data_IF_906782072372
#
_entry.id   IF_906782072372
#
_cell.length_a   1.000
_cell.length_b   1.000
_cell.length_c   1.000
_cell.angle_alpha   90.00
_cell.angle_beta   90.00
_cell.angle_gamma   90.00
#
_symmetry.space_group_name_H-M   'P 1'
#
loop_
_entity.id
_entity.type
_entity.pdbx_description
1 polymer ?
#
# COMPACT_ATOMS: atom_id res chain seq x y z
N UNK A 1 57.00 20.15 -8.37
CA UNK A 1 55.85 20.38 -7.66
C UNK A 1 55.57 21.71 -8.09
N UNK A 2 54.34 21.90 -8.88
CA UNK A 2 53.99 23.37 -9.49
C UNK A 2 52.38 23.13 -8.97
N UNK A 3 52.43 24.20 -8.13
CA UNK A 3 51.20 24.32 -7.77
C UNK A 3 49.94 24.44 -8.65
N UNK A 4 49.33 24.07 -9.24
CA UNK A 4 48.21 24.37 -10.07
C UNK A 4 47.26 25.33 -9.83
N UNK A 5 47.27 26.59 -10.00
CA UNK A 5 46.45 27.65 -9.47
C UNK A 5 45.11 26.80 -9.90
N UNK A 6 44.30 26.40 -9.39
CA UNK A 6 42.82 25.40 -9.78
C UNK A 6 41.79 26.62 -9.87
N UNK A 7 41.58 28.27 -10.04
CA UNK A 7 41.05 28.88 -10.25
C UNK A 7 40.42 29.09 -11.52
N UNK A 8 39.11 28.21 -11.68
CA UNK A 8 38.33 28.36 -13.09
C UNK A 8 36.71 29.70 -12.48
N UNK A 9 36.28 28.83 -13.67
CA UNK A 9 34.88 30.05 -13.75
C UNK A 9 33.66 29.03 -12.71
N UNK A 10 33.14 29.86 -11.74
CA UNK A 10 32.15 29.35 -10.83
C UNK A 10 30.73 29.10 -11.92
N UNK A 11 30.59 28.33 -11.95
CA UNK A 11 29.11 28.02 -13.45
C UNK A 11 28.18 29.16 -12.85
N UNK A 12 27.57 29.01 -12.14
CA UNK A 12 26.56 30.03 -11.08
C UNK A 12 26.80 31.55 -11.42
N UNK A 13 28.31 32.10 -11.03
CA UNK A 13 28.47 33.50 -10.80
C UNK A 13 29.47 33.81 -11.57
N UNK A 14 29.91 33.12 -12.45
CA UNK A 14 30.84 33.38 -13.32
C UNK A 14 32.42 34.38 -13.21
N UNK A 15 32.77 33.88 -11.89
CA UNK A 15 33.82 35.02 -11.89
C UNK A 15 34.58 33.38 -11.10
N UNK A 16 36.68 34.22 -11.53
CA UNK A 16 37.18 33.17 -11.18
C UNK A 16 37.41 33.25 -9.50
N UNK A 17 37.51 31.52 -9.08
CA UNK A 17 37.37 31.22 -8.01
C UNK A 17 38.19 29.60 -7.99
N UNK A 18 38.78 29.84 -6.63
CA UNK A 18 38.53 28.16 -6.37
C UNK A 18 37.18 27.51 -6.74
N UNK A 19 37.19 26.06 -7.52
CA UNK A 19 36.34 25.64 -8.16
C UNK A 19 36.34 24.08 -7.18
N UNK A 20 35.15 23.80 -7.39
CA UNK A 20 35.13 21.94 -7.43
C UNK A 20 33.90 21.51 -8.08
N UNK A 21 34.31 20.64 -8.47
CA UNK A 21 33.48 19.91 -9.86
C UNK A 21 32.25 19.02 -8.73
N UNK A 22 31.10 18.99 -9.13
CA UNK A 22 29.81 18.14 -8.96
C UNK A 22 29.93 17.34 -10.46
N UNK A 23 30.26 15.86 -9.81
CA UNK A 23 30.61 14.88 -10.82
C UNK A 23 28.77 14.61 -11.28
N UNK A 24 27.85 14.08 -11.17
CA UNK A 24 26.71 14.48 -11.27
C UNK A 24 26.29 15.16 -12.22
N UNK A 25 26.36 16.46 -12.06
CA UNK A 25 26.22 17.57 -13.22
C UNK A 25 27.26 18.13 -14.48
N UNK A 26 28.40 17.42 -13.61
CA UNK A 26 29.20 17.64 -14.45
C UNK A 26 29.67 18.76 -14.98
N UNK A 27 29.59 20.07 -13.40
CA UNK A 27 29.82 21.57 -13.71
C UNK A 27 30.38 21.61 -12.68
N UNK A 28 31.20 22.91 -12.62
CA UNK A 28 32.27 23.56 -11.64
C UNK A 28 31.69 24.31 -10.90
N UNK A 29 31.81 24.68 -9.23
CA UNK A 29 31.09 25.29 -8.50
C UNK A 29 31.75 26.09 -7.53
N UNK A 30 32.15 27.30 -7.47
CA UNK A 30 32.90 27.67 -6.28
C UNK A 30 31.83 27.28 -4.68
N UNK A 31 32.92 27.32 -3.75
CA UNK A 31 32.51 26.15 -2.95
C UNK A 31 31.05 26.97 -2.04
N UNK A 32 30.56 28.13 -1.86
CA UNK A 32 28.96 28.53 -1.78
C UNK A 32 28.16 27.88 -2.30
N UNK A 33 28.29 28.15 -4.03
CA UNK A 33 27.09 28.01 -4.99
C UNK A 33 27.40 26.28 -5.10
N UNK A 34 28.33 25.58 -4.27
CA UNK A 34 28.30 24.05 -4.24
C UNK A 34 27.49 23.52 -3.42
N UNK A 35 27.54 24.04 -2.41
CA UNK A 35 26.67 23.82 -0.95
C UNK A 35 25.02 24.72 -1.76
N UNK A 36 24.52 26.06 -1.81
CA UNK A 36 23.34 25.76 -2.20
C UNK A 36 22.92 25.03 -3.55
N UNK A 37 24.10 24.46 -4.52
CA UNK A 37 23.66 23.46 -5.72
C UNK A 37 23.23 22.12 -5.12
N UNK A 38 23.96 21.54 -4.17
CA UNK A 38 23.45 20.17 -3.16
C UNK A 38 22.59 20.23 -2.45
N UNK A 39 21.99 21.62 -1.51
CA UNK A 39 20.88 21.78 -1.10
C UNK A 39 19.80 21.92 -1.81
N UNK A 40 19.84 22.27 -2.58
CA UNK A 40 18.45 22.35 -3.81
C UNK A 40 17.90 20.88 -4.85
N UNK A 41 19.43 20.51 -4.66
CA UNK A 41 19.22 18.49 -4.61
C UNK A 41 18.57 18.20 -4.32
N UNK A 42 18.84 17.86 -2.94
CA UNK A 42 17.90 17.49 -1.77
C UNK A 42 16.37 18.14 -1.80
N UNK A 43 16.61 19.43 -1.81
CA UNK A 43 14.90 19.92 -1.92
C UNK A 43 13.74 18.85 -2.91
N UNK A 44 14.47 19.02 -4.06
CA UNK A 44 13.82 18.43 -5.05
C UNK A 44 14.31 16.92 -5.26
N UNK A 45 15.25 16.58 -4.49
CA UNK A 45 14.97 14.87 -3.68
C UNK A 45 13.59 14.35 -2.83
N UNK A 46 13.36 15.14 -1.81
CA UNK A 46 12.40 15.14 -0.71
C UNK A 46 11.16 15.10 -1.50
N UNK A 47 10.70 16.24 -2.53
CA UNK A 47 9.95 16.26 -3.52
C UNK A 47 9.82 14.66 -4.28
N UNK A 48 10.13 14.45 -4.47
CA UNK A 48 10.49 13.04 -5.52
C UNK A 48 9.85 11.77 -4.52
N UNK A 49 10.29 11.80 -3.83
CA UNK A 49 10.47 10.81 -2.17
C UNK A 49 8.58 10.85 -2.31
N UNK A 50 8.39 12.09 -2.08
CA UNK A 50 7.02 12.62 -1.66
C UNK A 50 6.13 11.93 -2.69
N UNK A 51 6.07 12.88 -3.64
CA UNK A 51 5.22 12.25 -4.75
C UNK A 51 5.41 10.82 -5.47
N UNK A 52 6.12 10.09 -4.89
CA UNK A 52 6.20 8.57 -5.29
C UNK A 52 5.76 7.86 -4.31
N UNK A 53 5.47 8.13 -2.84
CA UNK A 53 4.78 8.32 -2.00
C UNK A 53 3.52 8.32 -1.80
N UNK A 54 3.29 8.98 -2.51
CA UNK A 54 1.62 9.71 -2.52
C UNK A 54 1.06 8.84 -3.70
N UNK A 55 1.64 8.59 -4.78
CA UNK A 55 1.64 7.71 -5.98
C UNK A 55 1.31 6.05 -5.46
N UNK A 56 2.86 5.82 -5.18
CA UNK A 56 2.41 4.49 -3.65
C UNK A 56 0.69 4.14 -3.84
N UNK A 57 0.85 5.04 -2.73
CA UNK A 57 -0.68 4.81 -1.66
C UNK A 57 -1.92 5.11 -2.95
N UNK A 58 -1.78 5.77 -3.67
CA UNK A 58 -2.82 5.89 -4.55
C UNK A 58 -3.62 4.90 -5.36
N UNK A 59 -2.23 4.07 -5.84
CA UNK A 59 -2.48 2.81 -6.63
C UNK A 59 -2.90 1.32 -5.59
N UNK A 60 -2.36 1.29 -4.54
CA UNK A 60 -3.25 0.71 -3.50
C UNK A 60 -4.17 0.73 -3.21
N UNK A 61 -4.84 2.10 -2.95
CA UNK A 61 -5.80 2.04 -1.87
C UNK A 61 -7.55 1.43 -3.04
N UNK A 62 -6.96 1.68 -4.57
CA UNK A 62 -8.60 1.03 -5.42
C UNK A 62 -8.33 -0.59 -5.07
N UNK A 63 -6.95 -1.41 -4.93
CA UNK A 63 -6.87 -2.73 -4.32
C UNK A 63 -7.46 -3.25 -2.99
N UNK A 64 -7.36 -2.30 -2.32
CA UNK A 64 -7.59 -2.67 -0.78
C UNK A 64 -9.58 -2.28 -0.66
N UNK A 65 -9.93 -1.34 -1.71
CA UNK A 65 -11.32 -0.88 -1.41
C UNK A 65 -11.93 -2.46 -2.10
N UNK A 66 -11.72 -3.11 -3.25
CA UNK A 66 -12.04 -4.26 -4.10
C UNK A 66 -12.16 -5.25 -3.08
N UNK A 67 -11.29 -5.32 -2.15
CA UNK A 67 -10.73 -6.82 -1.95
C UNK A 67 -11.28 -6.30 -0.36
N UNK A 68 -11.84 -5.55 0.32
CA UNK A 68 -12.65 -5.37 1.40
C UNK A 68 -14.90 -5.81 0.85
N UNK A 69 -14.93 -5.14 -0.36
CA UNK A 69 -16.21 -5.14 -0.99
C UNK A 69 -16.25 -6.75 -1.44
N UNK A 70 -15.22 -7.22 -1.38
CA UNK A 70 -15.72 -9.29 -2.00
C UNK A 70 -15.59 -9.48 -0.76
N UNK A 71 -14.48 -9.32 0.30
CA UNK A 71 -14.79 -9.91 1.64
C UNK A 71 -16.23 -9.74 2.37
N UNK A 72 -17.20 -8.45 2.08
CA UNK A 72 -17.85 -8.13 3.10
C UNK A 72 -19.07 -9.15 1.89
N UNK A 73 -19.05 -9.47 0.53
CA UNK A 73 -20.00 -10.16 -0.47
C UNK A 73 -19.66 -11.61 0.49
N UNK A 74 -18.86 -12.29 0.17
CA UNK A 74 -18.48 -13.75 0.77
C UNK A 74 -19.16 -13.61 2.06
N UNK A 75 -18.98 -12.66 3.10
CA UNK A 75 -19.15 -13.26 4.49
C UNK A 75 -20.54 -13.41 4.45
N UNK A 76 -21.57 -12.37 3.81
CA UNK A 76 -23.04 -12.40 3.92
C UNK A 76 -23.29 -13.92 2.81
N UNK A 77 -22.64 -14.54 2.08
CA UNK A 77 -22.73 -15.90 1.59
C UNK A 77 -22.86 -16.26 2.63
N UNK A 78 -21.50 -16.33 3.41
CA UNK A 78 -21.18 -17.55 4.69
C UNK A 78 -22.29 -17.52 5.47
N UNK A 79 -22.79 -16.64 6.17
CA UNK A 79 -24.04 -16.21 6.81
C UNK A 79 -25.65 -16.72 6.63
N UNK A 80 -25.59 -16.65 5.19
CA UNK A 80 -26.86 -17.01 4.67
C UNK A 80 -26.99 -18.56 4.41
N UNK A 81 -25.49 -19.27 4.08
CA UNK A 81 -25.23 -20.80 3.78
C UNK A 81 -25.51 -21.11 5.54
N UNK A 82 -24.60 -20.39 6.70
CA UNK A 82 -24.86 -20.84 7.84
C UNK A 82 -26.79 -20.82 8.19
N UNK A 83 -27.12 -20.17 8.39
CA UNK A 83 -29.00 -19.73 8.28
C UNK A 83 -29.20 -21.13 7.98
N UNK A 84 -29.10 -21.02 6.57
CA UNK A 84 -29.97 -22.26 5.62
C UNK A 84 -29.66 -23.63 6.20
N UNK A 85 -28.32 -24.11 6.39
CA UNK A 85 -27.59 -25.25 7.01
C UNK A 85 -28.41 -25.57 8.33
N UNK A 86 -28.61 -24.54 9.39
CA UNK A 86 -29.16 -24.79 10.59
C UNK A 86 -30.78 -25.13 10.12
N UNK A 87 -31.21 -24.59 9.28
CA UNK A 87 -32.78 -24.37 9.04
C UNK A 87 -33.16 -25.90 8.81
N UNK A 88 -32.13 -26.77 7.67
CA UNK A 88 -32.50 -28.14 7.62
C UNK A 88 -32.34 -28.82 8.72
N UNK A 89 -31.09 -28.86 9.18
CA UNK A 89 -31.25 -29.87 10.59
C UNK A 89 -31.97 -29.60 11.52
N UNK A 90 -32.74 -28.58 11.47
CA UNK A 90 -34.19 -28.24 12.53
C UNK A 90 -34.66 -29.15 11.99
N UNK A 91 -35.40 -28.52 10.93
CA UNK A 91 -36.57 -29.67 10.09
C UNK A 91 -36.45 -30.93 10.10
N UNK A 92 -35.26 -31.32 9.86
CA UNK A 92 -34.75 -32.88 9.83
C UNK A 92 -34.88 -33.28 11.20
N UNK A 93 -34.46 -32.73 11.94
CA UNK A 93 -34.40 -33.37 13.53
C UNK A 93 -35.91 -33.18 13.99
N UNK A 94 -36.56 -32.16 13.29
CA UNK A 94 -38.17 -32.47 13.71
C UNK A 94 -39.05 -33.21 12.76
N UNK A 95 -38.79 -34.35 11.92
CA UNK A 95 -39.20 -34.90 11.06
C UNK A 95 -39.30 -36.37 11.74
N UNK A 96 -37.89 -36.27 12.39
CA UNK A 96 -37.27 -37.85 12.93
C UNK A 96 -37.92 -37.79 14.42
N UNK A 97 -38.13 -36.74 15.23
CA UNK A 97 -39.13 -36.39 16.11
C UNK A 97 -40.50 -36.70 16.04
N UNK A 98 -41.21 -36.45 14.75
CA UNK A 98 -42.40 -37.07 14.47
C UNK A 98 -42.66 -38.24 13.95
N UNK A 99 -41.79 -39.08 13.73
CA UNK A 99 -42.29 -39.99 13.42
C UNK A 99 -41.79 -41.09 14.20
N UNK A 100 -40.60 -40.88 15.52
CA UNK A 100 -40.58 -41.71 16.98
C UNK A 100 -42.02 -41.53 17.80
N UNK A 101 -42.72 -40.25 17.87
CA UNK A 101 -43.74 -40.08 18.32
C UNK A 101 -45.19 -41.09 17.90
N UNK A 102 -45.50 -40.86 16.22
CA UNK A 102 -46.02 -41.20 16.09
C UNK A 102 -46.09 -43.26 16.18
N UNK A 103 -44.54 -43.68 15.96
CA UNK A 103 -44.33 -44.88 15.99
C UNK A 103 -44.21 -45.91 17.59
N UNK A 104 -44.47 -44.28 18.31
CA UNK A 104 -44.83 -44.67 19.84
C UNK A 104 -46.33 -45.17 19.66
N UNK A 105 -47.01 -43.99 19.75
CA UNK A 105 -48.47 -44.02 19.90
C UNK A 105 -49.47 -45.27 19.19
N UNK A 106 -49.02 -45.82 17.70
CA UNK A 106 -48.71 -47.64 17.52
C UNK A 106 -49.11 -48.32 18.13
N UNK A 107 -47.53 -48.72 19.17
CA UNK A 107 -47.41 -49.29 19.93
C UNK A 107 -48.61 -49.27 21.47
N UNK A 108 -48.93 -48.46 21.88
CA UNK A 108 -50.03 -47.89 22.79
C UNK A 108 -51.29 -48.56 22.77
N UNK A 109 -52.32 -48.59 21.30
CA UNK A 109 -53.46 -49.18 20.56
C UNK A 109 -53.65 -50.34 20.61
N UNK A 110 -52.24 -50.95 20.61
CA UNK A 110 -52.64 -52.91 19.95
C UNK A 110 -52.00 -53.56 21.40
#
# INVERSE_FOLDING_TARGET
MAMANNKTLCFTCNKEKITYLCDGCSKKFCLIHLTEHQEKLNEELECLIIDCDEFKERLNKPKQNRQYLQNQILIKQINEWEKNSIEKIKEKAEDCRKIVNESSEIFLIN
#
